data_IF_124947922932
#
_entry.id   IF_124947922932
#
_cell.length_a   1.000
_cell.length_b   1.000
_cell.length_c   1.000
_cell.angle_alpha   90.00
_cell.angle_beta   90.00
_cell.angle_gamma   90.00
#
_symmetry.space_group_name_H-M   'P 1'
#
loop_
_entity.id
_entity.type
_entity.pdbx_description
1 polymer ?
#
# COMPACT_ATOMS: atom_id res chain seq x y z
N UNK A 1 79.80 -80.14 -2.22
CA UNK A 1 79.08 -78.98 -2.36
C UNK A 1 77.76 -79.24 -3.27
N UNK A 2 78.21 -79.09 -4.55
CA UNK A 2 77.27 -78.89 -5.70
C UNK A 2 76.13 -79.66 -5.74
N UNK A 3 76.26 -80.99 -4.83
CA UNK A 3 74.97 -81.82 -4.75
C UNK A 3 74.26 -81.86 -3.96
N UNK A 4 74.58 -81.22 -2.47
CA UNK A 4 73.62 -80.09 -1.47
C UNK A 4 72.96 -78.63 -2.13
N UNK A 5 74.12 -78.29 -2.22
CA UNK A 5 73.37 -76.79 -3.25
C UNK A 5 72.21 -76.32 -4.18
N UNK A 6 72.69 -77.74 -5.45
CA UNK A 6 71.35 -78.35 -5.96
C UNK A 6 70.06 -78.87 -5.33
N UNK A 7 70.08 -79.97 -4.22
CA UNK A 7 69.00 -79.90 -3.50
C UNK A 7 68.54 -78.89 -2.32
N UNK A 8 68.93 -78.17 -2.27
CA UNK A 8 68.66 -76.81 -1.36
C UNK A 8 67.88 -75.99 -2.19
N UNK A 9 68.44 -75.53 -3.51
CA UNK A 9 67.49 -74.69 -4.67
C UNK A 9 66.11 -75.80 -4.86
N UNK A 10 66.66 -76.66 -5.20
CA UNK A 10 65.01 -77.75 -5.36
C UNK A 10 64.20 -77.64 -4.58
N UNK A 11 64.41 -77.51 -3.38
CA UNK A 11 63.51 -77.16 -2.08
C UNK A 11 63.24 -76.05 -1.80
N UNK A 12 63.77 -75.14 -2.25
CA UNK A 12 63.27 -73.55 -2.48
C UNK A 12 62.36 -73.59 -3.71
N UNK A 13 62.73 -73.79 -4.76
CA UNK A 13 61.71 -73.74 -5.56
C UNK A 13 60.32 -74.46 -5.64
N UNK A 14 60.45 -76.03 -4.73
CA UNK A 14 59.20 -76.63 -4.74
C UNK A 14 58.41 -75.66 -3.19
N UNK A 15 59.23 -74.98 -2.30
CA UNK A 15 58.49 -74.11 -1.14
C UNK A 15 57.98 -73.11 -2.06
N UNK A 16 58.34 -72.45 -2.98
CA UNK A 16 57.74 -71.61 -3.75
C UNK A 16 56.90 -71.50 -4.72
N UNK A 17 56.58 -72.52 -5.00
CA UNK A 17 55.71 -73.65 -6.08
C UNK A 17 54.49 -73.23 -5.35
N UNK A 18 54.65 -74.12 -4.01
CA UNK A 18 53.75 -74.68 -2.97
C UNK A 18 53.07 -73.26 -2.60
N UNK A 19 53.78 -72.68 -1.93
CA UNK A 19 53.16 -71.33 -1.47
C UNK A 19 52.43 -70.21 -2.51
N UNK A 20 52.80 -70.76 -3.58
CA UNK A 20 51.48 -70.10 -5.14
C UNK A 20 50.82 -70.94 -5.20
N UNK A 21 49.80 -70.72 -4.55
CA UNK A 21 48.63 -71.58 -4.09
C UNK A 21 47.77 -70.31 -5.21
N UNK A 22 47.71 -71.47 -7.12
CA UNK A 22 46.71 -70.44 -7.96
C UNK A 22 45.61 -71.23 -8.26
N UNK A 23 44.56 -70.82 -7.25
CA UNK A 23 43.54 -71.40 -7.71
C UNK A 23 42.42 -70.91 -8.97
N UNK A 24 42.65 -71.62 -9.99
CA UNK A 24 41.96 -71.77 -11.04
C UNK A 24 40.73 -70.98 -11.39
N UNK A 25 39.90 -71.21 -10.19
CA UNK A 25 38.40 -70.78 -10.03
C UNK A 25 38.65 -69.51 -9.24
N UNK A 26 39.15 -69.28 -8.54
CA UNK A 26 39.60 -67.51 -8.25
C UNK A 26 40.07 -66.52 -9.63
N UNK A 27 40.55 -67.44 -10.49
CA UNK A 27 41.31 -66.32 -11.33
C UNK A 27 39.79 -66.31 -12.12
N UNK A 28 39.08 -67.31 -12.59
CA UNK A 28 37.92 -67.02 -13.67
C UNK A 28 37.12 -66.14 -12.87
N UNK A 29 36.76 -66.13 -11.92
CA UNK A 29 35.81 -65.31 -11.02
C UNK A 29 36.66 -63.68 -11.29
N UNK A 30 37.94 -63.37 -10.35
CA UNK A 30 38.02 -62.19 -11.04
C UNK A 30 37.84 -61.81 -12.67
N UNK A 31 38.27 -62.48 -13.33
CA UNK A 31 38.06 -61.86 -14.99
C UNK A 31 36.63 -61.82 -15.34
N UNK A 32 35.74 -62.84 -15.02
CA UNK A 32 34.70 -62.26 -14.87
C UNK A 32 33.90 -61.25 -14.51
N UNK A 33 34.18 -61.16 -13.37
CA UNK A 33 34.10 -59.86 -12.63
C UNK A 33 35.07 -58.40 -13.05
N UNK A 34 36.07 -58.45 -13.51
CA UNK A 34 36.71 -57.28 -14.36
C UNK A 34 36.17 -56.82 -15.52
N UNK A 35 35.94 -58.15 -16.39
CA UNK A 35 34.83 -58.06 -17.71
C UNK A 35 33.41 -57.60 -17.65
N UNK A 36 33.14 -58.00 -16.50
CA UNK A 36 31.64 -57.12 -16.28
C UNK A 36 31.93 -55.39 -15.74
N UNK A 37 33.16 -55.49 -15.09
CA UNK A 37 33.26 -53.40 -14.73
C UNK A 37 33.68 -53.05 -16.19
N UNK A 38 34.58 -53.45 -17.02
CA UNK A 38 34.86 -53.43 -18.17
C UNK A 38 33.40 -52.70 -18.75
N UNK A 39 32.88 -53.87 -18.86
CA UNK A 39 31.06 -53.81 -20.05
C UNK A 39 30.56 -52.48 -19.34
N UNK A 40 30.30 -52.31 -17.93
CA UNK A 40 29.63 -51.53 -17.40
C UNK A 40 30.07 -49.76 -17.59
N UNK A 41 31.53 -50.04 -17.20
CA UNK A 41 32.22 -48.79 -17.67
C UNK A 41 31.83 -47.91 -19.64
N UNK A 42 32.34 -49.57 -20.30
CA UNK A 42 31.77 -48.91 -21.73
C UNK A 42 30.19 -48.26 -21.94
N UNK A 43 29.42 -48.98 -21.40
CA UNK A 43 27.91 -49.00 -21.33
C UNK A 43 27.28 -47.66 -20.99
N UNK A 44 27.56 -47.00 -19.82
CA UNK A 44 27.12 -46.28 -18.76
C UNK A 44 28.32 -44.92 -18.25
N UNK A 45 29.68 -44.91 -18.76
CA UNK A 45 30.83 -44.05 -18.42
C UNK A 45 31.86 -44.36 -19.20
N UNK A 46 32.78 -43.62 -19.19
CA UNK A 46 34.39 -43.86 -19.45
C UNK A 46 35.18 -44.96 -18.03
N UNK A 47 34.76 -44.25 -17.02
CA UNK A 47 35.04 -45.06 -15.86
C UNK A 47 34.09 -46.03 -15.07
N UNK A 48 34.38 -46.37 -13.97
CA UNK A 48 33.56 -46.90 -12.70
C UNK A 48 33.00 -45.62 -11.64
N UNK A 49 33.73 -44.63 -11.76
CA UNK A 49 32.94 -43.67 -10.73
C UNK A 49 31.91 -42.87 -11.66
N UNK A 50 32.15 -42.62 -12.75
CA UNK A 50 30.96 -42.08 -14.08
C UNK A 50 29.97 -43.00 -13.83
N UNK A 51 29.87 -44.41 -13.99
CA UNK A 51 28.90 -45.77 -13.83
C UNK A 51 28.43 -45.22 -12.74
N UNK A 52 28.62 -44.91 -11.05
CA UNK A 52 28.65 -45.13 -9.94
C UNK A 52 27.83 -43.72 -9.96
N UNK A 53 27.99 -42.77 -10.46
CA UNK A 53 27.16 -41.18 -10.53
C UNK A 53 26.19 -41.47 -11.27
N UNK A 54 25.82 -42.40 -12.20
CA UNK A 54 24.97 -42.11 -13.37
C UNK A 54 23.78 -43.10 -12.33
N UNK A 55 23.71 -44.51 -11.46
CA UNK A 55 23.40 -44.59 -11.21
C UNK A 55 22.77 -43.96 -9.97
N UNK A 56 23.44 -43.57 -9.26
CA UNK A 56 22.86 -42.72 -8.12
C UNK A 56 21.83 -41.86 -8.80
N UNK A 57 22.48 -40.94 -10.11
CA UNK A 57 20.97 -40.05 -10.60
C UNK A 57 20.12 -40.58 -10.84
N UNK A 58 19.90 -42.18 -11.85
CA UNK A 58 18.44 -42.54 -12.18
C UNK A 58 18.19 -43.38 -11.04
N UNK A 59 18.93 -43.87 -9.90
CA UNK A 59 18.09 -44.14 -8.49
C UNK A 59 17.45 -42.91 -8.04
N UNK A 60 18.07 -41.66 -7.77
CA UNK A 60 17.11 -40.39 -7.57
C UNK A 60 16.01 -40.06 -8.30
N UNK A 61 15.80 -40.34 -10.12
CA UNK A 61 14.86 -39.79 -10.95
C UNK A 61 13.55 -40.96 -10.33
N UNK A 62 13.96 -42.19 -10.09
CA UNK A 62 13.10 -43.65 -9.91
C UNK A 62 12.22 -42.67 -8.72
N UNK A 63 12.86 -42.28 -7.53
CA UNK A 63 12.30 -42.51 -6.13
C UNK A 63 11.51 -40.72 -6.16
N UNK A 64 12.24 -39.94 -7.05
CA UNK A 64 11.57 -38.65 -7.25
C UNK A 64 9.91 -39.15 -8.36
N UNK A 65 10.20 -39.89 -9.01
CA UNK A 65 8.69 -40.31 -10.18
C UNK A 65 7.91 -41.52 -8.78
N UNK A 66 8.50 -42.06 -7.89
CA UNK A 66 7.37 -42.56 -7.61
C UNK A 66 7.04 -42.02 -5.92
N UNK A 67 7.85 -41.17 -5.57
CA UNK A 67 7.08 -39.92 -4.84
C UNK A 67 6.11 -38.40 -5.73
N UNK A 68 6.12 -38.77 -6.41
CA UNK A 68 5.27 -37.61 -7.71
C UNK A 68 3.82 -37.25 -7.09
N UNK A 69 3.28 -38.32 -7.37
CA UNK A 69 1.32 -38.62 -7.01
C UNK A 69 1.34 -38.18 -5.47
N UNK A 70 2.33 -38.22 -4.47
CA UNK A 70 1.91 -38.11 -3.24
C UNK A 70 2.49 -36.43 -2.98
N UNK A 71 3.31 -36.07 -3.49
CA UNK A 71 3.70 -34.32 -3.78
C UNK A 71 2.87 -34.03 -4.14
N UNK A 72 2.03 -34.24 -5.11
CA UNK A 72 1.31 -33.49 -6.15
C UNK A 72 -0.30 -33.62 -4.86
N UNK A 73 -0.39 -34.62 -4.55
CA UNK A 73 -1.59 -34.66 -3.68
C UNK A 73 -1.32 -33.72 -2.68
N UNK A 74 -0.32 -33.33 -1.36
CA UNK A 74 0.11 -33.00 -0.38
C UNK A 74 -0.09 -31.48 -1.35
N UNK A 75 0.64 -31.09 -2.42
CA UNK A 75 0.51 -29.84 -2.88
C UNK A 75 -0.98 -29.07 -3.29
N UNK A 76 -1.49 -30.16 -3.66
CA UNK A 76 -3.12 -29.79 -3.80
C UNK A 76 -4.29 -29.62 -2.96
N UNK A 77 -3.48 -30.28 -1.73
CA UNK A 77 -4.08 -29.82 -0.53
C UNK A 77 -3.76 -28.95 0.24
N UNK A 78 -2.43 -28.43 0.33
CA UNK A 78 -2.29 -27.12 0.86
C UNK A 78 -2.34 -26.10 -0.08
N UNK A 79 -2.96 -25.89 -1.22
CA UNK A 79 -2.95 -25.09 -1.92
C UNK A 79 -4.62 -24.87 -1.90
N UNK A 80 -5.49 -25.85 -1.78
CA UNK A 80 -6.99 -25.96 -1.24
C UNK A 80 -7.07 -25.50 0.20
N UNK A 81 -6.33 -25.62 1.06
CA UNK A 81 -6.09 -25.31 2.81
C UNK A 81 -5.78 -23.83 2.68
N UNK A 82 -4.94 -23.06 1.88
CA UNK A 82 -4.17 -21.90 1.55
C UNK A 82 -5.85 -21.13 1.08
N UNK A 83 -6.53 -22.17 -0.15
CA UNK A 83 -7.51 -20.99 -0.67
C UNK A 83 -9.19 -20.79 0.34
N UNK A 84 -9.31 -21.98 0.95
CA UNK A 84 -10.30 -21.62 2.06
C UNK A 84 -10.22 -20.84 2.92
N UNK A 85 -8.17 -20.22 3.28
CA UNK A 85 -8.09 -19.78 4.49
C UNK A 85 -8.46 -18.26 4.03
N UNK A 86 -7.42 -18.69 2.81
CA UNK A 86 -7.81 -16.81 1.77
C UNK A 86 -9.16 -16.30 1.65
N UNK A 87 -10.29 -16.94 1.43
CA UNK A 87 -12.07 -16.42 0.95
C UNK A 87 -12.21 -16.62 3.02
N UNK A 88 -11.64 -17.08 3.54
CA UNK A 88 -12.64 -17.12 5.33
C UNK A 88 -12.10 -15.51 5.64
N UNK A 89 -10.38 -14.99 5.54
CA UNK A 89 -10.06 -13.82 5.99
C UNK A 89 -10.76 -12.97 4.89
N UNK A 90 -10.36 -12.75 3.65
CA UNK A 90 -11.57 -11.99 2.86
C UNK A 90 -12.72 -11.55 3.25
N UNK A 91 -13.61 -12.48 3.19
CA UNK A 91 -15.15 -12.43 4.12
C UNK A 91 -15.12 -11.63 5.58
N UNK A 92 -14.34 -11.81 6.00
CA UNK A 92 -14.11 -10.97 7.14
C UNK A 92 -14.02 -9.56 7.25
N UNK A 93 -12.73 -9.45 6.81
CA UNK A 93 -12.38 -8.30 5.88
C UNK A 93 -13.46 -7.47 5.50
N UNK A 94 -14.37 -7.91 4.62
CA UNK A 94 -15.69 -7.39 3.97
C UNK A 94 -16.29 -7.13 5.33
N UNK A 95 -17.06 -8.07 5.63
CA UNK A 95 -17.58 -7.45 7.26
C UNK A 95 -17.00 -6.01 8.25
N UNK A 96 -15.61 -6.24 8.25
CA UNK A 96 -15.28 -5.17 9.05
C UNK A 96 -15.44 -4.19 8.31
N UNK A 97 -14.65 -3.37 7.09
CA UNK A 97 -15.41 -2.77 5.66
C UNK A 97 -16.43 -2.16 5.80
N UNK A 98 -17.49 -3.05 5.73
CA UNK A 98 -19.26 -2.66 5.50
C UNK A 98 -19.11 -1.91 6.99
N UNK A 99 -19.23 -2.17 8.25
CA UNK A 99 -19.50 -1.60 9.60
C UNK A 99 -18.45 -0.50 9.28
N UNK A 100 -17.05 -0.20 9.16
CA UNK A 100 -16.51 1.58 8.96
C UNK A 100 -17.16 2.08 8.13
N UNK A 101 -17.63 1.49 6.75
CA UNK A 101 -18.37 2.35 5.56
C UNK A 101 -19.80 2.72 6.18
N UNK A 102 -20.41 2.14 7.10
CA UNK A 102 -21.85 2.40 7.67
C UNK A 102 -21.89 4.10 8.37
N UNK A 103 -20.32 3.57 9.01
CA UNK A 103 -20.02 4.70 10.51
C UNK A 103 -19.17 5.78 9.57
N UNK A 104 -18.35 5.28 8.76
CA UNK A 104 -17.90 6.65 8.15
C UNK A 104 -18.79 7.75 7.42
N UNK A 105 -19.74 7.05 6.41
CA UNK A 105 -20.90 7.83 5.86
C UNK A 105 -21.63 8.10 6.92
N UNK A 106 -22.21 7.68 7.93
CA UNK A 106 -22.89 8.63 8.81
C UNK A 106 -22.30 10.01 9.19
N UNK A 107 -20.89 10.31 9.52
CA UNK A 107 -19.81 11.21 10.29
C UNK A 107 -19.91 11.77 8.78
N UNK A 108 -19.45 11.55 8.16
CA UNK A 108 -19.50 12.47 6.52
C UNK A 108 -20.98 12.95 6.25
N UNK A 109 -21.97 12.42 6.79
CA UNK A 109 -23.19 13.15 6.12
C UNK A 109 -23.66 14.27 7.31
N UNK A 110 -22.91 14.07 8.54
CA UNK A 110 -23.19 14.97 9.38
C UNK A 110 -22.95 16.22 9.65
N UNK A 111 -21.39 16.11 8.38
CA UNK A 111 -20.56 17.59 8.57
C UNK A 111 -21.84 18.87 7.09
N UNK A 112 -22.48 17.77 6.13
CA UNK A 112 -23.17 18.30 5.06
C UNK A 112 -24.00 19.30 5.60
N UNK A 113 -24.59 19.26 6.57
CA UNK A 113 -25.66 20.31 6.64
C UNK A 113 -25.23 22.22 6.77
N UNK A 114 -24.04 22.00 7.53
CA UNK A 114 -23.17 23.39 7.55
C UNK A 114 -22.11 23.97 6.28
N UNK A 115 -21.72 22.66 5.92
CA UNK A 115 -21.13 23.21 4.72
C UNK A 115 -21.88 23.34 2.99
N UNK A 116 -22.67 23.48 3.16
CA UNK A 116 -23.81 23.75 1.83
C UNK A 116 -23.59 22.37 0.94
N UNK A 117 -24.10 21.28 1.87
CA UNK A 117 -23.78 19.87 0.87
C UNK A 117 -25.30 19.02 1.76
N UNK A 118 -26.21 20.09 2.93
CA UNK A 118 -26.98 19.44 3.69
C UNK A 118 -28.10 18.42 2.72
N UNK A 119 -28.82 18.94 1.25
CA UNK A 119 -29.61 18.01 0.83
C UNK A 119 -28.72 16.95 -0.17
N UNK A 120 -27.58 16.70 -0.07
CA UNK A 120 -26.30 15.84 -0.64
C UNK A 120 -26.81 13.97 0.02
N UNK A 121 -26.04 13.34 -0.42
CA UNK A 121 -26.10 11.95 -0.54
C UNK A 121 -25.02 11.55 -0.39
N UNK A 122 -24.34 10.79 0.68
CA UNK A 122 -22.90 10.18 0.65
C UNK A 122 -22.99 8.87 1.10
N UNK A 123 -22.43 8.10 0.15
CA UNK A 123 -22.22 6.58 0.06
C UNK A 123 -21.20 5.92 0.11
N UNK A 124 -20.72 4.96 1.06
CA UNK A 124 -19.78 3.77 0.55
C UNK A 124 -19.89 2.42 -0.07
N UNK A 125 -19.67 2.24 -1.05
CA UNK A 125 -19.88 0.67 -1.76
C UNK A 125 -19.05 -0.51 -1.73
N UNK A 126 -19.12 -1.15 -1.11
CA UNK A 126 -18.52 -2.42 -1.41
C UNK A 126 -18.56 -3.31 -2.70
N UNK A 127 -17.70 -3.54 -3.52
CA UNK A 127 -17.95 -4.33 -5.04
C UNK A 127 -17.29 -5.41 -4.27
N UNK A 128 -17.72 -6.67 -4.95
CA UNK A 128 -17.22 -7.90 -5.15
C UNK A 128 -15.80 -7.85 -6.41
N UNK A 129 -14.92 -7.93 -5.59
CA UNK A 129 -13.65 -7.86 -7.14
C UNK A 129 -13.79 -9.37 -7.37
N UNK A 130 -13.75 -9.46 -8.85
CA UNK A 130 -13.12 -10.76 -9.55
C UNK A 130 -12.28 -12.28 -8.95
N UNK A 131 -10.96 -11.39 -8.06
CA UNK A 131 -10.13 -11.92 -7.54
C UNK A 131 -9.62 -11.03 -6.08
N UNK A 132 -9.68 -12.18 -5.17
CA UNK A 132 -8.82 -11.73 -4.32
C UNK A 132 -7.58 -11.40 -3.99
N UNK A 133 -7.07 -10.16 -3.58
CA UNK A 133 -5.92 -9.81 -3.82
C UNK A 133 -5.12 -9.40 -2.72
N UNK A 134 -4.22 -8.34 -2.50
CA UNK A 134 -3.26 -8.30 -1.00
C UNK A 134 -4.12 -7.15 -0.68
N UNK A 135 -5.14 -6.57 -1.05
CA UNK A 135 -5.79 -5.80 -0.17
C UNK A 135 -7.17 -6.15 0.27
N UNK A 136 -7.60 -7.66 -0.01
CA UNK A 136 -8.65 -8.48 0.10
C UNK A 136 -9.37 -8.52 -1.33
N UNK A 137 -10.77 -8.87 -0.88
CA UNK A 137 -11.67 -9.32 -2.30
C UNK A 137 -13.02 -8.27 -2.08
N UNK A 138 -12.59 -7.14 -1.76
CA UNK A 138 -13.20 -6.15 -2.49
C UNK A 138 -12.55 -4.80 -2.78
N UNK A 139 -13.75 -3.88 -3.75
CA UNK A 139 -13.28 -2.71 -4.49
C UNK A 139 -14.01 -2.06 -3.79
N UNK A 140 -13.69 -0.72 -3.44
CA UNK A 140 -14.31 0.64 -2.19
C UNK A 140 -14.80 1.46 -3.50
N UNK A 141 -15.79 1.66 -3.49
CA UNK A 141 -15.83 2.47 -4.04
C UNK A 141 -17.29 4.16 -3.35
N UNK A 142 -16.61 5.36 -3.44
CA UNK A 142 -17.17 6.32 -2.77
C UNK A 142 -18.42 7.29 -3.53
N UNK A 143 -19.31 7.21 -3.36
CA UNK A 143 -20.08 7.91 -4.04
C UNK A 143 -20.72 9.16 -3.77
N UNK A 144 -21.32 9.97 -4.62
CA UNK A 144 -21.85 11.25 -3.71
C UNK A 144 -22.83 11.85 -4.83
N UNK A 145 -23.69 12.58 -4.16
CA UNK A 145 -24.69 13.45 -4.78
C UNK A 145 -25.29 14.96 -4.45
N UNK A 146 -25.43 15.72 -4.94
CA UNK A 146 -24.98 16.82 -4.37
C UNK A 146 -26.46 16.96 -4.30
N UNK A 147 -27.66 16.73 -5.00
CA UNK A 147 -29.19 17.00 -4.31
C UNK A 147 -29.72 15.60 -4.04
N UNK A 148 -30.92 15.60 -3.28
CA UNK A 148 -31.96 14.87 -3.29
C UNK A 148 -32.42 13.98 -4.28
N UNK A 149 -32.97 14.33 -5.17
CA UNK A 149 -33.39 13.76 -6.46
C UNK A 149 -32.34 13.24 -6.94
N UNK A 150 -30.81 13.44 -7.10
CA UNK A 150 -29.87 12.67 -7.95
C UNK A 150 -29.18 11.61 -7.61
N UNK A 151 -28.85 10.79 -8.47
CA UNK A 151 -28.06 9.23 -8.21
C UNK A 151 -27.37 9.60 -7.82
N UNK A 152 -26.60 8.77 -7.12
CA UNK A 152 -24.99 8.90 -6.32
C UNK A 152 -23.86 8.66 -7.35
N UNK A 153 -23.03 9.09 -7.88
CA UNK A 153 -22.48 9.39 -8.86
C UNK A 153 -20.64 8.79 -8.02
N UNK A 154 -19.52 8.10 -8.85
CA UNK A 154 -18.28 7.67 -7.91
C UNK A 154 -18.18 9.40 -7.96
N UNK A 155 -16.97 9.78 -7.07
CA UNK A 155 -16.44 11.00 -6.43
C UNK A 155 -15.72 11.59 -7.60
N UNK A 156 -14.66 11.17 -8.24
CA UNK A 156 -14.10 11.01 -9.37
C UNK A 156 -14.60 11.70 -10.68
N UNK A 157 -15.97 11.58 -10.57
CA UNK A 157 -17.00 11.99 -11.66
C UNK A 157 -17.79 13.21 -10.91
N UNK A 158 -17.76 13.89 -10.27
CA UNK A 158 -18.00 14.96 -9.47
C UNK A 158 -17.88 16.74 -10.44
N UNK A 159 -18.56 16.77 -11.11
CA UNK A 159 -18.19 18.10 -12.23
C UNK A 159 -17.98 19.21 -11.32
N UNK A 160 -18.71 19.49 -10.65
CA UNK A 160 -18.55 20.81 -9.59
C UNK A 160 -16.74 21.00 -8.78
N UNK A 161 -15.75 21.45 -8.83
CA UNK A 161 -14.48 21.22 -7.98
C UNK A 161 -15.04 22.01 -6.51
N UNK A 162 -15.96 23.09 -6.51
CA UNK A 162 -16.14 23.57 -5.35
C UNK A 162 -16.71 22.23 -4.35
N UNK A 163 -18.05 21.65 -4.88
CA UNK A 163 -18.52 20.44 -4.35
C UNK A 163 -17.56 19.45 -3.98
N UNK A 164 -16.46 18.80 -4.57
CA UNK A 164 -15.38 17.97 -4.45
C UNK A 164 -14.86 18.52 -3.49
N UNK A 165 -14.52 19.60 -3.23
CA UNK A 165 -13.30 20.09 -2.33
C UNK A 165 -13.93 20.25 -0.76
N UNK A 166 -15.66 20.59 -0.83
CA UNK A 166 -16.54 20.25 0.46
C UNK A 166 -17.05 19.04 1.15
N UNK A 167 -17.05 18.29 0.12
CA UNK A 167 -16.84 16.53 0.28
C UNK A 167 -15.70 15.74 0.96
N UNK A 168 -14.32 16.32 0.62
CA UNK A 168 -13.24 16.55 1.03
C UNK A 168 -13.26 16.40 2.07
N UNK A 169 -13.25 18.32 2.52
CA UNK A 169 -13.39 18.50 3.67
C UNK A 169 -13.83 17.89 4.91
N UNK A 170 -15.38 17.37 4.52
CA UNK A 170 -16.04 16.66 5.33
C UNK A 170 -15.54 15.39 5.58
N UNK A 171 -15.07 14.51 4.46
CA UNK A 171 -14.10 13.38 4.57
C UNK A 171 -13.56 13.08 5.64
N UNK A 172 -12.23 14.41 5.33
CA UNK A 172 -11.32 14.80 6.03
C UNK A 172 -11.41 14.42 7.77
N UNK A 173 -12.05 15.75 8.07
CA UNK A 173 -12.90 16.22 9.26
C UNK A 173 -13.20 14.33 10.15
N UNK A 174 -14.36 13.74 9.39
CA UNK A 174 -14.85 12.70 9.96
C UNK A 174 -13.62 11.81 10.04
N UNK A 175 -12.30 12.07 9.37
CA UNK A 175 -11.36 10.68 9.89
C UNK A 175 -10.54 11.20 10.77
N UNK A 176 -10.05 13.07 11.24
CA UNK A 176 -9.11 13.26 11.75
C UNK A 176 -9.15 12.79 13.29
N UNK A 177 -10.44 12.32 13.51
CA UNK A 177 -10.27 11.31 14.56
C UNK A 177 -9.57 10.11 15.03
N UNK A 178 -8.66 9.85 13.33
CA UNK A 178 -8.02 8.73 13.88
C UNK A 178 -6.22 9.51 14.02
N UNK A 179 -5.32 8.89 14.22
CA UNK A 179 -4.05 9.18 14.93
C UNK A 179 -2.82 9.31 13.12
N UNK A 180 -3.75 9.47 11.77
CA UNK A 180 -2.91 9.64 11.32
C UNK A 180 -3.52 11.10 10.46
N UNK A 181 -2.82 12.22 10.51
CA UNK A 181 -3.30 13.12 9.99
C UNK A 181 -2.19 13.47 8.54
N UNK A 182 -2.81 14.03 7.85
CA UNK A 182 -1.70 13.76 6.62
C UNK A 182 -0.93 15.11 6.55
N UNK A 183 0.05 14.78 6.06
CA UNK A 183 1.06 15.81 6.29
C UNK A 183 1.24 17.66 6.29
N UNK A 184 0.71 17.86 4.94
CA UNK A 184 -0.07 18.70 4.24
C UNK A 184 -1.45 18.51 3.42
N UNK A 185 -2.40 19.50 3.87
CA UNK A 185 -3.42 19.55 2.98
C UNK A 185 -3.76 20.89 2.09
N UNK A 186 -4.26 20.63 0.91
CA UNK A 186 -4.30 21.94 -0.03
C UNK A 186 -5.62 22.17 -0.65
N UNK A 187 -7.11 23.29 -0.04
CA UNK A 187 -8.12 22.98 -0.86
C UNK A 187 -7.99 24.80 -1.52
N UNK A 188 -8.23 24.26 -2.70
CA UNK A 188 -8.61 25.07 -3.67
C UNK A 188 -10.59 25.18 -3.84
N UNK A 189 -10.38 26.18 -4.81
CA UNK A 189 -12.39 26.60 -4.90
C UNK A 189 -13.35 26.09 -3.82
N UNK A 190 -12.78 26.32 -2.41
CA UNK A 190 -13.63 25.40 -1.66
C UNK A 190 -14.88 26.30 -1.40
N UNK A 191 -14.76 27.49 -1.19
CA UNK A 191 -15.51 28.49 -1.32
C UNK A 191 -16.34 29.12 -2.48
N UNK A 192 -16.43 28.24 -3.41
CA UNK A 192 -17.55 28.25 -4.68
C UNK A 192 -19.11 28.36 -4.40
N UNK A 193 -19.58 29.18 -5.13
CA UNK A 193 -20.60 29.06 -4.78
C UNK A 193 -21.55 29.10 -3.13
N UNK A 194 -20.30 29.22 -2.12
CA UNK A 194 -20.92 29.69 -0.89
C UNK A 194 -20.37 30.97 -0.43
N UNK A 195 -21.28 31.33 0.77
CA UNK A 195 -21.20 32.56 1.31
C UNK A 195 -21.76 32.75 2.84
N UNK A 196 -21.46 33.81 3.51
CA UNK A 196 -21.92 33.78 5.11
C UNK A 196 -21.52 33.06 5.82
N UNK A 197 -22.54 32.21 6.61
CA UNK A 197 -22.54 31.50 7.71
C UNK A 197 -22.27 30.03 7.17
N UNK A 198 -22.05 29.88 5.92
CA UNK A 198 -21.79 28.59 5.39
C UNK A 198 -19.88 28.51 5.04
N UNK A 199 -19.77 29.75 4.89
CA UNK A 199 -18.59 30.00 4.62
C UNK A 199 -17.51 30.22 5.52
N UNK A 200 -18.10 30.68 6.89
CA UNK A 200 -17.81 30.41 7.92
C UNK A 200 -17.34 29.58 8.80
N UNK A 201 -18.91 28.23 9.02
CA UNK A 201 -18.47 27.25 8.98
C UNK A 201 -16.79 26.02 8.38
N UNK A 202 -17.30 26.76 6.92
CA UNK A 202 -16.15 25.95 6.06
C UNK A 202 -14.86 26.31 7.15
N UNK A 203 -14.87 27.90 7.05
CA UNK A 203 -13.42 28.54 7.98
C UNK A 203 -13.19 27.76 9.37
N UNK A 204 -14.24 27.45 9.71
CA UNK A 204 -13.94 26.83 11.15
C UNK A 204 -13.18 25.40 10.94
N UNK A 205 -14.23 24.60 10.08
CA UNK A 205 -13.65 23.10 10.13
C UNK A 205 -12.28 22.91 9.54
N UNK A 206 -11.71 24.34 8.71
CA UNK A 206 -10.44 24.21 8.01
C UNK A 206 -9.36 24.62 9.35
N UNK A 207 -9.88 25.62 10.26
CA UNK A 207 -8.69 25.91 11.01
C UNK A 207 -9.03 24.90 12.19
N UNK A 208 -9.89 24.24 12.41
CA UNK A 208 -9.74 22.85 13.65
C UNK A 208 -8.65 21.75 12.54
N UNK A 209 -8.87 21.84 11.00
CA UNK A 209 -7.64 20.54 10.86
C UNK A 209 -6.36 21.47 10.86
N UNK A 210 -5.96 22.87 11.04
CA UNK A 210 -4.96 23.19 11.09
C UNK A 210 -3.92 23.17 12.38
N UNK A 211 -5.05 22.56 13.61
CA UNK A 211 -4.69 22.01 14.66
C UNK A 211 -3.54 20.84 14.79
N UNK A 212 -4.02 20.38 13.57
CA UNK A 212 -3.56 18.76 13.49
C UNK A 212 -2.21 18.53 12.29
N UNK A 213 -2.35 19.41 11.67
CA UNK A 213 -1.12 19.47 10.72
C UNK A 213 -1.42 21.07 9.96
N UNK A 214 -0.63 20.83 8.44
CA UNK A 214 -0.40 22.17 7.94
C UNK A 214 -1.67 21.98 7.01
N UNK A 215 -2.25 22.88 6.28
CA UNK A 215 -3.47 23.55 5.88
C UNK A 215 -3.55 25.19 4.59
N UNK A 216 -3.47 24.58 3.62
CA UNK A 216 -3.29 25.37 3.43
C UNK A 216 -4.73 25.87 2.07
N UNK A 217 -5.24 27.07 2.18
CA UNK A 217 -6.64 27.09 1.71
C UNK A 217 -6.55 28.27 0.94
N UNK A 218 -6.85 28.24 -0.67
CA UNK A 218 -7.18 29.42 -1.79
C UNK A 218 -7.99 29.96 -1.56
N UNK A 219 -8.61 31.42 -1.27
CA UNK A 219 -10.07 31.58 -1.12
C UNK A 219 -10.34 33.20 -0.94
N UNK A 220 -11.71 33.60 -1.76
CA UNK A 220 -11.45 34.79 -2.04
C UNK A 220 -12.44 35.55 -0.84
N UNK A 221 -12.74 34.31 -0.01
CA UNK A 221 -13.79 34.60 1.05
C UNK A 221 -13.18 35.18 2.55
N UNK A 222 -13.63 36.55 2.40
CA UNK A 222 -13.30 36.62 4.25
C UNK A 222 -13.67 36.24 5.88
N UNK A 223 -14.82 35.17 5.47
CA UNK A 223 -15.61 34.31 6.48
C UNK A 223 -14.26 33.41 6.78
N UNK A 224 -13.46 32.96 5.58
CA UNK A 224 -12.50 31.66 5.82
C UNK A 224 -11.69 32.09 6.03
N UNK A 225 -11.01 33.30 5.43
CA UNK A 225 -9.52 33.91 5.84
C UNK A 225 -9.53 34.03 7.33
N UNK A 226 -10.43 34.48 8.04
CA UNK A 226 -10.08 35.00 9.22
C UNK A 226 -9.73 33.63 10.08
N UNK A 227 -10.40 32.60 9.71
CA UNK A 227 -9.56 31.44 10.54
C UNK A 227 -8.45 30.95 10.18
N UNK A 228 -7.37 31.93 9.19
CA UNK A 228 -6.47 31.58 9.04
C UNK A 228 -5.14 31.93 10.22
N UNK A 229 -4.23 30.61 10.16
CA UNK A 229 -2.84 31.10 11.63
C UNK A 229 -1.78 32.25 10.24
N UNK A 230 -1.74 32.39 9.38
CA UNK A 230 -1.06 33.12 8.54
C UNK A 230 -1.77 33.15 6.77
N UNK A 231 -1.56 34.60 6.74
CA UNK A 231 -2.61 35.19 5.58
C UNK A 231 -1.84 35.62 4.25
N UNK A 232 -1.51 35.31 3.36
CA UNK A 232 -0.62 35.35 2.12
C UNK A 232 -1.66 36.53 1.41
N UNK A 233 -1.67 37.35 0.44
CA UNK A 233 -2.35 37.89 -0.37
C UNK A 233 -1.21 37.52 -1.56
N UNK A 234 -2.46 37.57 -2.65
CA UNK A 234 -2.02 37.60 -4.34
C UNK A 234 -1.92 38.84 -5.44
N UNK A 235 -0.65 39.44 -5.63
CA UNK A 235 -0.86 40.92 -6.16
C UNK A 235 -0.60 39.85 -7.42
N UNK A 236 -1.15 41.12 -8.64
CA UNK A 236 -0.80 41.29 -9.97
C UNK A 236 -0.23 42.76 -10.23
N UNK A 237 1.09 42.05 -10.82
CA UNK A 237 1.80 43.06 -10.96
C UNK A 237 2.02 43.26 -12.90
N UNK A 238 1.40 44.21 -13.51
CA UNK A 238 1.65 44.45 -14.90
C UNK A 238 2.74 44.92 -15.52
N UNK A 239 4.03 44.51 -16.04
CA UNK A 239 5.11 44.86 -15.61
C UNK A 239 6.00 44.62 -17.58
N UNK A 240 6.06 45.57 -18.30
CA UNK A 240 6.51 45.53 -20.10
C UNK A 240 5.65 44.32 -20.43
N UNK A 241 3.97 44.61 -20.91
CA UNK A 241 3.44 43.64 -21.10
C UNK A 241 3.46 41.47 -20.39
N UNK A 242 4.02 41.80 -19.76
CA UNK A 242 4.04 40.76 -18.82
C UNK A 242 3.66 40.74 -17.19
N UNK A 243 2.77 39.35 -17.23
CA UNK A 243 1.47 39.10 -16.40
C UNK A 243 2.37 38.65 -14.97
N UNK A 244 3.25 39.43 -14.15
CA UNK A 244 3.66 38.61 -13.07
C UNK A 244 3.13 38.67 -11.72
N UNK A 245 2.54 37.36 -10.84
CA UNK A 245 2.54 37.46 -9.58
C UNK A 245 3.11 37.56 -8.43
N UNK A 246 2.85 38.58 -7.70
CA UNK A 246 3.42 38.31 -6.06
C UNK A 246 3.14 37.58 -5.17
N UNK A 247 3.58 36.96 -4.03
CA UNK A 247 3.27 36.56 -3.11
C UNK A 247 3.65 37.45 -1.96
N UNK A 248 2.62 37.89 -1.02
CA UNK A 248 3.01 38.60 0.14
C UNK A 248 2.46 37.80 1.35
N UNK A 249 3.00 37.81 2.62
CA UNK A 249 2.31 37.41 3.55
C UNK A 249 2.24 38.67 4.57
N UNK A 250 1.10 38.83 5.42
CA UNK A 250 0.71 40.01 6.03
C UNK A 250 1.38 39.67 7.52
N UNK A 251 2.17 41.07 7.72
CA UNK A 251 2.33 40.47 8.82
C UNK A 251 1.80 41.40 10.06
N UNK A 252 1.40 40.74 10.64
CA UNK A 252 0.56 41.57 12.25
C UNK A 252 -1.24 41.83 12.47
N UNK A 253 -1.60 41.85 13.23
CA UNK A 253 -3.33 41.96 13.11
C UNK A 253 -3.87 42.94 12.18
N UNK A 254 -3.28 43.95 12.04
CA UNK A 254 -3.62 45.53 11.38
C UNK A 254 -3.99 45.36 9.86
N UNK A 255 -2.72 44.62 9.60
CA UNK A 255 -2.58 44.48 8.07
C UNK A 255 -3.24 43.23 7.55
N UNK A 256 -4.00 42.37 7.95
CA UNK A 256 -4.89 41.25 8.35
C UNK A 256 -6.49 41.52 8.38
N UNK A 257 -6.54 42.64 9.08
CA UNK A 257 -7.94 43.57 9.53
C UNK A 257 -8.22 44.43 7.97
N UNK A 258 -6.90 45.09 7.83
CA UNK A 258 -7.53 45.57 6.17
C UNK A 258 -7.54 44.91 5.28
N UNK A 259 -6.78 43.75 4.73
CA UNK A 259 -7.33 43.04 3.86
C UNK A 259 -8.56 42.66 4.00
N UNK A 260 -9.15 41.34 5.32
CA UNK A 260 -10.32 41.20 5.54
C UNK A 260 -11.49 42.32 5.37
N UNK A 261 -11.40 43.49 5.58
CA UNK A 261 -11.89 44.91 5.21
C UNK A 261 -12.11 44.62 3.89
N UNK A 262 -10.93 44.72 2.84
CA UNK A 262 -10.90 45.19 1.51
C UNK A 262 -11.81 43.73 1.09
N UNK A 263 -11.65 42.63 1.48
CA UNK A 263 -12.29 41.19 0.61
C UNK A 263 -13.41 41.34 1.28
N UNK A 264 -14.00 42.28 1.80
CA UNK A 264 -15.62 42.44 2.39
C UNK A 264 -16.29 43.64 1.78
N UNK A 265 -16.02 45.06 1.27
CA UNK A 265 -16.57 45.83 0.69
C UNK A 265 -15.32 46.15 -0.71
N UNK A 266 -14.39 45.85 -0.94
CA UNK A 266 -13.16 46.14 -2.00
C UNK A 266 -12.72 47.62 -1.51
N UNK A 267 -13.28 47.83 -0.61
CA UNK A 267 -12.06 49.03 -0.07
C UNK A 267 -11.79 49.23 1.66
N UNK A 268 -10.78 50.01 1.78
CA UNK A 268 -10.52 50.02 3.40
C UNK A 268 -11.03 51.30 4.17
N UNK A 269 -12.65 50.90 5.03
CA UNK A 269 -13.18 51.99 5.39
C UNK A 269 -13.62 51.46 6.79
N UNK A 270 -13.68 52.70 7.84
CA UNK A 270 -13.88 52.26 9.53
C UNK A 270 -15.00 51.35 9.51
N UNK A 271 -16.27 50.90 8.47
CA UNK A 271 -17.48 50.22 8.71
C UNK A 271 -16.64 49.20 8.45
N UNK A 272 -16.15 48.40 7.57
CA UNK A 272 -15.49 47.43 6.78
C UNK A 272 -14.45 47.03 8.10
N UNK A 273 -13.41 47.63 8.40
CA UNK A 273 -12.95 47.61 9.65
C UNK A 273 -13.37 47.05 10.63
N UNK A 274 -14.53 47.89 11.15
CA UNK A 274 -15.06 47.24 12.53
C UNK A 274 -15.51 45.82 12.20
N UNK A 275 -16.18 45.37 10.99
CA UNK A 275 -16.87 44.37 10.97
C UNK A 275 -15.53 43.20 10.76
N UNK A 276 -14.45 43.83 10.21
CA UNK A 276 -12.99 42.65 10.07
C UNK A 276 -12.87 42.31 11.76
N UNK A 277 -12.41 43.19 12.71
CA UNK A 277 -12.40 43.27 13.58
C UNK A 277 -13.01 41.83 14.49
N UNK A 278 -14.54 42.54 14.06
CA UNK A 278 -15.49 41.32 14.66
C UNK A 278 -15.94 39.73 14.18
N UNK A 279 -15.50 39.77 12.95
CA UNK A 279 -15.12 38.29 12.42
C UNK A 279 -13.92 37.79 13.27
N UNK A 280 -12.68 38.53 13.47
CA UNK A 280 -11.11 37.64 13.89
C UNK A 280 -11.84 37.30 15.71
N UNK A 281 -13.03 38.38 16.04
CA UNK A 281 -13.18 37.61 17.77
C UNK A 281 -14.02 36.63 17.42
N UNK A 282 -14.94 36.35 16.56
CA UNK A 282 -15.80 35.77 16.64
C UNK A 282 -14.83 34.26 15.71
N UNK A 283 -14.05 34.09 15.05
CA UNK A 283 -13.32 33.17 14.70
C UNK A 283 -12.11 32.78 16.06
N UNK A 284 -11.73 33.48 16.41
CA UNK A 284 -10.65 32.75 17.98
C UNK A 284 -11.63 32.26 18.87
N UNK A 285 -13.07 32.80 18.89
CA UNK A 285 -14.23 32.43 20.08
C UNK A 285 -14.76 30.55 19.36
N UNK A 286 -15.31 30.44 18.40
CA UNK A 286 -15.28 29.32 17.60
C UNK A 286 -13.98 28.17 18.13
N UNK A 287 -12.71 28.99 17.80
CA UNK A 287 -11.51 28.03 17.97
C UNK A 287 -11.39 27.79 19.52
N UNK A 288 -11.66 28.19 20.23
CA UNK A 288 -11.97 27.56 22.14
C UNK A 288 -12.61 27.06 22.11
N UNK A 289 -13.87 27.02 21.50
CA UNK A 289 -14.88 26.51 22.20
C UNK A 289 -15.32 25.00 21.29
N UNK A 290 -14.68 24.46 20.41
CA UNK A 290 -14.16 23.12 19.89
C UNK A 290 -13.02 22.05 21.13
N UNK A 291 -12.40 23.18 21.41
CA UNK A 291 -11.73 21.98 22.44
C UNK A 291 -12.46 21.19 23.67
N UNK A 292 -13.31 21.36 23.75
CA UNK A 292 -13.57 20.45 25.05
C UNK A 292 -14.97 19.54 24.89
N UNK A 293 -15.09 18.89 23.76
CA UNK A 293 -15.96 17.38 23.52
C UNK A 293 -14.92 16.56 23.35
#
# INVERSE_FOLDING_TARGET
ALQSEAGELAADVARALEATEFDPTELETINARLALLERLARLYGGNLDEVIERARGARRTIEEFENRDEMLERARTEAGDAARELDRLAASLTKVREKAAKALAKRVLGEFGEIALGSGRFEIVLERAEKIGPAGGDRVEFLFAANAGEAPRPIARVASGGELSRVLLALVVALARSESSPAALIFDEIDAGIGGATAAAVGERIGRLARRGQVVCVTHLAQIATFANRHYVLDKFERNDETTIGVRELEGAKEREAEVARMLSGETHDVALRHARAMFVRSRNAAKGSGGS
#
